data_IF_230979112641
#
_entry.id   IF_230979112641
#
_cell.length_a   1.000
_cell.length_b   1.000
_cell.length_c   1.000
_cell.angle_alpha   90.00
_cell.angle_beta   90.00
_cell.angle_gamma   90.00
#
_symmetry.space_group_name_H-M   'P 1'
#
loop_
_entity.id
_entity.type
_entity.pdbx_description
1 polymer ?
#
# COMPACT_ATOMS: atom_id res chain seq x y z
N UNK A 1 -3.08 -9.01 0.64
CA UNK A 1 -1.62 -9.43 1.21
C UNK A 1 -1.58 -10.53 -0.45
N UNK A 2 -0.89 -10.47 -1.07
CA UNK A 2 -0.73 -11.43 -2.47
C UNK A 2 0.33 -11.21 -3.50
N UNK A 3 1.28 -10.66 -3.56
CA UNK A 3 2.23 -10.42 -4.61
C UNK A 3 3.72 -10.38 -4.45
N UNK A 4 3.78 -11.01 -2.97
CA UNK A 4 5.28 -10.78 -2.63
C UNK A 4 6.53 -11.83 -4.01
N UNK A 5 5.64 -12.91 -4.06
CA UNK A 5 6.57 -14.24 -5.30
C UNK A 5 6.78 -13.57 -6.88
N UNK A 6 5.47 -12.72 -7.09
CA UNK A 6 5.10 -12.00 -8.14
C UNK A 6 6.31 -10.89 -8.47
N UNK A 7 6.74 -10.44 -7.55
CA UNK A 7 7.09 -8.79 -7.39
C UNK A 7 8.67 -9.76 -7.57
N UNK A 8 9.34 -10.88 -6.71
CA UNK A 8 10.71 -11.22 -7.04
C UNK A 8 11.24 -11.78 -8.23
N UNK A 9 10.46 -12.40 -8.97
CA UNK A 9 10.33 -13.00 -9.88
C UNK A 9 10.76 -12.02 -11.27
N UNK A 10 9.77 -10.95 -11.04
CA UNK A 10 9.86 -9.98 -12.05
C UNK A 10 10.85 -9.26 -11.86
N UNK A 11 11.65 -9.21 -10.59
CA UNK A 11 12.69 -8.39 -10.26
C UNK A 11 14.40 -8.84 -10.23
N UNK A 12 13.67 -10.40 -10.40
CA UNK A 12 15.07 -11.01 -11.17
C UNK A 12 14.97 -11.50 -12.51
N UNK A 13 14.05 -10.86 -13.18
CA UNK A 13 14.10 -10.70 -14.81
C UNK A 13 14.73 -9.66 -14.98
N UNK A 14 14.23 -8.22 -14.05
CA UNK A 14 14.71 -7.13 -14.31
C UNK A 14 16.45 -7.25 -14.15
N UNK A 15 16.68 -7.70 -13.28
CA UNK A 15 18.33 -7.78 -12.63
C UNK A 15 19.23 -8.50 -13.79
N UNK A 16 18.48 -9.70 -14.33
CA UNK A 16 18.83 -10.47 -15.43
C UNK A 16 19.24 -9.73 -16.78
N UNK A 17 18.27 -9.13 -16.91
CA UNK A 17 18.20 -7.88 -18.36
C UNK A 17 19.32 -6.92 -17.95
N UNK A 18 19.18 -6.21 -17.40
CA UNK A 18 20.43 -5.56 -16.30
C UNK A 18 21.47 -5.89 -16.52
N UNK A 19 22.15 -6.99 -16.24
CA UNK A 19 23.22 -7.31 -16.42
C UNK A 19 23.91 -7.76 -17.51
N UNK A 20 22.61 -8.48 -18.73
CA UNK A 20 22.96 -9.16 -19.83
C UNK A 20 23.29 -7.78 -20.65
N UNK A 21 22.39 -6.97 -20.42
CA UNK A 21 22.54 -5.44 -21.18
C UNK A 21 24.14 -4.43 -20.85
N UNK A 22 24.47 -4.96 -19.88
CA UNK A 22 25.84 -4.39 -19.17
C UNK A 22 26.91 -5.18 -19.64
N UNK A 23 26.68 -6.46 -20.44
CA UNK A 23 27.59 -6.97 -21.02
C UNK A 23 28.01 -6.97 -22.78
N UNK A 24 26.49 -5.88 -23.09
CA UNK A 24 26.24 -5.37 -25.07
C UNK A 24 25.85 -6.77 -25.04
N UNK A 25 24.71 -6.98 -24.51
CA UNK A 25 23.91 -8.28 -25.47
C UNK A 25 22.81 -7.59 -25.72
N UNK A 26 22.05 -7.61 -26.59
CA UNK A 26 20.38 -7.02 -26.85
C UNK A 26 19.50 -7.49 -26.25
N UNK A 27 19.20 -7.02 -25.04
CA UNK A 27 17.95 -7.54 -23.53
C UNK A 27 17.83 -5.97 -23.31
N UNK A 28 16.23 -6.05 -23.38
CA UNK A 28 15.11 -5.33 -22.56
C UNK A 28 14.24 -6.06 -21.94
N UNK A 29 14.23 -5.51 -20.66
CA UNK A 29 12.69 -5.81 -19.63
C UNK A 29 11.86 -4.16 -19.85
N UNK A 30 10.51 -4.81 -19.80
CA UNK A 30 9.60 -4.38 -19.95
C UNK A 30 8.87 -4.12 -18.05
N UNK A 31 9.03 -3.36 -17.53
CA UNK A 31 8.25 -2.60 -16.51
C UNK A 31 6.94 -1.93 -16.76
N UNK A 32 5.52 -3.05 -17.06
CA UNK A 32 4.44 -2.67 -17.65
C UNK A 32 3.27 -2.22 -16.61
N UNK A 33 3.11 -0.82 -16.39
CA UNK A 33 1.75 -0.71 -15.93
C UNK A 33 0.43 -1.08 -16.48
N UNK A 34 -0.58 -0.84 -15.36
CA UNK A 34 -1.67 -1.36 -15.72
C UNK A 34 -2.54 -1.56 -16.77
N UNK A 35 -3.16 -2.92 -17.45
CA UNK A 35 -3.81 -2.76 -18.71
C UNK A 35 -5.36 -2.27 -18.96
N UNK A 36 -5.89 -1.52 -19.99
CA UNK A 36 -7.42 -1.40 -19.72
C UNK A 36 -7.70 -2.41 -20.72
N UNK A 37 -7.40 -2.68 -21.46
CA UNK A 37 -8.54 -3.86 -22.83
C UNK A 37 -8.20 -5.14 -22.14
N UNK A 38 -7.43 -5.58 -20.96
CA UNK A 38 -7.30 -7.01 -20.54
C UNK A 38 -6.45 -7.23 -19.92
N UNK A 39 -6.24 -8.46 -19.23
CA UNK A 39 -5.28 -8.81 -18.18
C UNK A 39 -5.75 -8.81 -16.80
N UNK A 40 -4.53 -9.05 -15.65
CA UNK A 40 -4.45 -9.15 -14.43
C UNK A 40 -5.22 -8.39 -14.05
N UNK A 41 -5.42 -6.63 -14.49
CA UNK A 41 -5.20 -5.72 -13.55
C UNK A 41 -7.03 -5.50 -14.05
N UNK A 42 -7.51 -6.04 -14.89
CA UNK A 42 -8.85 -5.50 -15.44
C UNK A 42 -9.87 -6.89 -14.69
N UNK A 43 -9.14 -7.80 -14.09
CA UNK A 43 -9.97 -8.69 -13.05
C UNK A 43 -9.88 -8.52 -11.59
N UNK A 44 -9.66 -7.27 -11.47
CA UNK A 44 -9.35 -7.17 -9.49
C UNK A 44 -9.73 -5.83 -9.19
N UNK A 45 -10.27 -4.80 -10.53
CA UNK A 45 -10.70 -3.48 -10.08
C UNK A 45 -9.46 -2.81 -9.62
N UNK A 46 -8.29 -3.11 -10.22
CA UNK A 46 -7.34 -2.31 -9.87
C UNK A 46 -6.76 -1.32 -10.90
N UNK A 47 -7.43 -1.40 -11.86
CA UNK A 47 -7.10 -0.04 -12.79
C UNK A 47 -7.87 1.64 -12.10
N UNK A 48 -8.95 0.97 -11.41
CA UNK A 48 -9.48 1.97 -11.00
C UNK A 48 -8.99 2.90 -9.81
N UNK A 49 -8.51 1.57 -9.12
CA UNK A 49 -7.76 2.63 -7.57
C UNK A 49 -6.38 3.25 -8.53
N UNK A 50 -5.79 2.46 -9.30
CA UNK A 50 -4.27 2.84 -9.78
C UNK A 50 -4.66 4.57 -10.54
N UNK A 51 -5.61 4.48 -10.91
CA UNK A 51 -5.91 5.94 -12.09
C UNK A 51 -6.34 6.79 -10.91
N UNK A 52 -7.43 6.53 -9.69
CA UNK A 52 -7.53 7.40 -8.29
C UNK A 52 -6.09 8.15 -8.07
N UNK A 53 -4.99 7.26 -8.05
CA UNK A 53 -3.98 7.53 -7.48
C UNK A 53 -2.94 8.17 -7.97
N UNK A 54 -3.34 8.45 -9.93
CA UNK A 54 -2.50 9.00 -10.41
C UNK A 54 -1.53 8.34 -11.60
N UNK A 55 -1.51 6.73 -11.87
CA UNK A 55 -1.16 5.84 -12.76
C UNK A 55 -2.16 5.66 -13.37
N UNK A 56 -2.05 6.34 -14.48
CA UNK A 56 -3.07 5.50 -15.73
C UNK A 56 -3.08 4.25 -16.50
N UNK A 57 -3.65 4.04 -17.24
CA UNK A 57 -3.67 2.54 -17.50
C UNK A 57 -3.21 2.63 -19.26
N UNK A 58 -3.04 1.30 -19.33
CA UNK A 58 -2.58 1.49 -20.99
C UNK A 58 -3.39 0.69 -21.80
N UNK A 59 -4.06 1.44 -23.00
CA UNK A 59 -4.72 0.64 -23.91
C UNK A 59 -3.78 0.28 -25.54
N UNK A 60 -4.30 -1.53 -25.64
CA UNK A 60 -3.68 -1.82 -26.54
C UNK A 60 -2.77 -1.19 -27.57
N UNK A 61 -3.95 -0.18 -27.80
CA UNK A 61 -2.93 0.59 -28.92
C UNK A 61 -1.83 1.54 -28.44
N UNK A 62 -1.54 2.09 -27.20
CA UNK A 62 -0.87 2.88 -26.66
C UNK A 62 0.60 1.62 -26.20
N UNK A 63 0.13 0.37 -26.11
CA UNK A 63 1.47 -0.53 -25.91
C UNK A 63 1.85 -0.58 -27.25
N UNK A 64 1.04 -1.11 -28.20
CA UNK A 64 1.75 -1.11 -29.54
C UNK A 64 2.42 -0.29 -30.45
N UNK A 65 1.78 1.08 -29.63
CA UNK A 65 2.97 2.05 -30.24
C UNK A 65 4.29 2.40 -29.33
N UNK A 66 4.32 2.19 -28.14
CA UNK A 66 5.21 1.72 -27.36
C UNK A 66 5.94 0.69 -27.91
N UNK A 67 5.95 -0.86 -27.96
CA UNK A 67 6.88 -1.97 -28.53
C UNK A 67 7.18 -1.16 -29.84
N UNK A 68 6.65 -1.08 -30.73
CA UNK A 68 7.29 -0.12 -31.54
C UNK A 68 8.24 0.90 -31.72
N UNK A 69 8.24 1.81 -30.68
CA UNK A 69 9.41 2.59 -30.70
C UNK A 69 10.50 2.25 -29.74
N UNK A 70 10.24 1.51 -28.73
CA UNK A 70 11.16 0.12 -28.12
C UNK A 70 12.33 -0.32 -29.20
N UNK A 71 11.26 -0.96 -30.47
CA UNK A 71 12.14 -1.80 -31.50
C UNK A 71 13.40 -0.83 -32.51
N UNK A 72 12.22 0.29 -32.73
CA UNK A 72 12.88 1.38 -33.42
C UNK A 72 14.42 1.71 -32.62
N UNK A 73 14.22 2.29 -31.21
CA UNK A 73 15.59 3.33 -30.81
C UNK A 73 16.28 1.74 -30.26
N UNK A 74 16.10 0.44 -30.59
CA UNK A 74 17.05 -0.45 -29.78
C UNK A 74 17.20 -0.37 -28.44
N UNK A 75 16.28 0.12 -27.47
CA UNK A 75 16.60 0.33 -25.92
C UNK A 75 17.23 -1.03 -25.81
N UNK A 76 18.06 -0.78 -24.58
CA UNK A 76 18.26 -2.42 -23.42
C UNK A 76 18.36 -2.04 -21.92
N UNK A 77 18.70 -3.10 -21.57
CA UNK A 77 18.24 -2.77 -20.13
C UNK A 77 17.28 -3.06 -19.33
N UNK A 78 16.90 -2.20 -18.47
CA UNK A 78 15.56 -2.11 -18.35
C UNK A 78 14.35 -0.55 -18.32
N UNK A 79 13.25 -0.77 -18.43
CA UNK A 79 12.02 0.18 -18.82
C UNK A 79 10.62 0.07 -18.37
N UNK A 80 10.80 1.16 -17.43
CA UNK A 80 9.34 1.18 -16.76
C UNK A 80 8.61 1.94 -17.54
N UNK A 81 7.45 1.24 -18.17
CA UNK A 81 6.20 2.18 -19.19
C UNK A 81 4.82 1.99 -18.14
N UNK A 82 4.56 3.50 -17.66
CA UNK A 82 2.78 3.25 -16.86
C UNK A 82 2.51 5.33 -17.36
N UNK A 83 1.69 5.18 -17.49
CA UNK A 83 1.02 6.63 -18.09
C UNK A 83 0.64 7.07 -16.87
N UNK A 84 1.14 8.49 -16.86
CA UNK A 84 0.93 9.05 -15.40
C UNK A 84 0.56 10.68 -15.46
N UNK A 85 -0.77 10.74 -14.25
CA UNK A 85 -1.32 11.75 -14.01
C UNK A 85 -0.67 12.27 -13.46
N UNK A 86 0.41 13.53 -13.61
CA UNK A 86 0.70 14.23 -12.59
C UNK A 86 0.00 15.30 -11.39
N UNK A 87 -1.22 15.92 -11.91
CA UNK A 87 -1.76 16.75 -11.64
C UNK A 87 -2.63 15.91 -10.84
N UNK A 88 -2.60 14.28 -10.58
CA UNK A 88 -3.28 13.59 -10.20
C UNK A 88 -2.36 12.62 -8.65
N UNK A 89 -1.01 12.78 -9.39
CA UNK A 89 -0.14 12.02 -8.64
C UNK A 89 -0.01 11.94 -6.84
N UNK A 90 -0.55 11.05 -6.31
CA UNK A 90 -0.36 11.08 -4.89
C UNK A 90 0.61 9.48 -4.36
N UNK A 91 2.02 9.86 -4.00
CA UNK A 91 3.32 9.60 -3.46
C UNK A 91 2.92 8.99 -2.28
N UNK A 92 1.31 8.68 -1.74
CA UNK A 92 1.70 8.55 -0.46
C UNK A 92 2.36 7.21 0.71
N UNK A 93 3.08 6.14 -0.32
CA UNK A 93 3.54 4.60 0.25
C UNK A 93 4.77 5.95 1.56
N UNK A 94 4.60 5.29 2.27
CA UNK A 94 5.97 5.48 3.70
C UNK A 94 7.28 5.62 2.78
N UNK A 95 7.73 4.64 1.76
CA UNK A 95 8.72 3.96 0.96
C UNK A 95 9.05 5.81 -0.42
N UNK A 96 7.83 6.35 -0.43
CA UNK A 96 8.13 6.78 -1.56
C UNK A 96 7.91 8.60 -1.04
N UNK A 97 7.29 8.81 0.01
CA UNK A 97 6.88 10.38 0.57
C UNK A 97 8.47 10.57 0.84
N UNK A 98 9.35 9.88 1.59
CA UNK A 98 10.70 10.23 1.78
C UNK A 98 11.66 10.84 -0.06
N UNK A 99 10.92 10.65 -0.73
CA UNK A 99 11.40 11.13 -2.06
C UNK A 99 10.70 12.37 -2.41
N UNK A 100 9.28 12.65 -2.69
CA UNK A 100 8.74 13.50 -2.74
C UNK A 100 8.88 15.14 -1.69
N UNK A 101 9.42 14.99 -1.00
CA UNK A 101 9.98 15.40 -0.11
C UNK A 101 11.32 16.62 -0.56
N UNK A 102 11.89 16.01 -1.52
CA UNK A 102 13.31 16.18 -1.99
C UNK A 102 12.94 17.61 -2.89
N UNK A 103 11.75 17.90 -3.31
CA UNK A 103 11.68 18.55 -4.73
C UNK A 103 11.24 20.14 -4.13
N UNK A 104 10.63 20.03 -3.16
CA UNK A 104 9.91 21.26 -2.78
C UNK A 104 10.41 22.46 -1.58
N UNK A 105 11.54 23.06 -1.83
CA UNK A 105 11.60 24.39 -1.28
C UNK A 105 10.23 25.11 -1.77
N UNK A 106 8.93 25.23 -1.20
CA UNK A 106 8.49 26.68 -1.64
C UNK A 106 8.72 27.26 -0.53
N UNK A 107 8.46 28.21 -1.23
CA UNK A 107 8.92 29.91 0.03
C UNK A 107 8.19 29.79 0.74
N UNK A 108 7.77 29.45 2.16
CA UNK A 108 6.74 30.19 3.14
C UNK A 108 5.97 31.43 3.10
N UNK A 109 5.60 31.76 2.24
CA UNK A 109 4.21 32.86 2.49
C UNK A 109 3.26 32.65 2.92
N UNK A 110 3.04 33.28 4.95
CA UNK A 110 2.21 33.06 5.28
C UNK A 110 0.89 33.53 5.27
N UNK A 111 -0.23 32.96 4.82
CA UNK A 111 -1.15 33.46 5.25
C UNK A 111 -2.25 32.32 5.62
N UNK A 112 -3.14 33.29 6.80
CA UNK A 112 -4.00 33.18 7.66
C UNK A 112 -4.84 31.70 8.11
N UNK A 113 -4.27 31.02 8.69
CA UNK A 113 -5.25 29.77 8.98
C UNK A 113 -6.76 30.34 9.71
N UNK A 114 -7.96 29.98 8.70
CA UNK A 114 -9.14 30.09 9.14
C UNK A 114 -9.22 28.97 10.35
N UNK A 115 -9.59 29.07 11.34
CA UNK A 115 -10.02 27.99 12.18
C UNK A 115 -11.38 28.28 12.12
N UNK A 116 -12.09 26.84 11.41
CA UNK A 116 -13.42 26.58 12.03
C UNK A 116 -13.50 25.39 13.41
N UNK A 117 -14.30 25.56 13.92
CA UNK A 117 -15.04 25.34 15.20
C UNK A 117 -14.91 24.08 15.42
N UNK A 118 -14.59 23.75 16.20
CA UNK A 118 -14.88 21.90 16.40
C UNK A 118 -15.90 22.01 17.02
N UNK A 119 -16.67 21.78 16.28
CA UNK A 119 -18.25 21.39 16.69
C UNK A 119 -18.22 19.03 17.57
N UNK A 120 -18.80 19.14 18.70
CA UNK A 120 -18.90 17.89 19.50
C UNK A 120 -19.28 17.06 19.15
N UNK A 121 -18.62 16.03 18.80
CA UNK A 121 -18.09 14.43 18.10
C UNK A 121 -19.64 13.80 18.00
N UNK A 122 -20.83 14.18 17.91
CA UNK A 122 -21.94 13.50 18.07
C UNK A 122 -21.76 11.87 17.28
N UNK A 123 -22.03 10.88 17.61
CA UNK A 123 -21.70 9.48 17.06
C UNK A 123 -22.71 9.49 15.45
N UNK A 124 -23.78 10.44 15.55
CA UNK A 124 -24.81 10.41 14.48
C UNK A 124 -23.71 10.70 13.24
N UNK A 125 -22.90 11.75 13.48
CA UNK A 125 -22.17 12.04 12.29
C UNK A 125 -20.64 11.38 11.80
N UNK A 126 -20.18 10.86 12.99
CA UNK A 126 -19.35 9.57 12.68
C UNK A 126 -20.15 8.68 11.99
N UNK A 127 -21.43 7.80 12.23
CA UNK A 127 -21.64 6.62 11.98
C UNK A 127 -21.85 7.26 10.13
N UNK A 128 -22.08 8.74 9.84
CA UNK A 128 -22.90 8.65 8.20
C UNK A 128 -21.16 8.51 7.51
N UNK A 129 -20.21 9.44 8.41
CA UNK A 129 -19.13 9.21 7.33
C UNK A 129 -18.38 7.52 7.14
N UNK A 130 -18.59 7.32 8.20
CA UNK A 130 -17.95 5.70 8.31
C UNK A 130 -18.86 4.87 7.05
N UNK A 131 -20.10 5.12 6.96
CA UNK A 131 -20.76 4.73 5.99
C UNK A 131 -20.40 5.07 4.23
N UNK A 132 -20.44 6.27 4.47
CA UNK A 132 -20.08 7.17 3.34
C UNK A 132 -18.69 6.35 2.43
N UNK A 133 -17.36 6.05 3.62
CA UNK A 133 -16.45 5.60 3.33
C UNK A 133 -16.73 4.02 2.73
N UNK A 134 -17.11 3.22 3.81
CA UNK A 134 -17.90 2.29 3.07
C UNK A 134 -18.71 1.96 1.66
N UNK A 135 -19.39 2.98 1.44
CA UNK A 135 -20.42 2.45 0.04
C UNK A 135 -19.33 3.06 -0.93
N UNK A 136 -18.16 4.02 -0.65
CA UNK A 136 -17.36 3.67 -1.93
C UNK A 136 -16.63 3.03 -2.61
N UNK A 137 -16.25 1.91 -1.31
CA UNK A 137 -15.24 0.92 -1.68
C UNK A 137 -16.30 -0.35 -1.85
N UNK A 138 -17.81 -0.37 -1.25
CA UNK A 138 -18.59 -1.90 -1.30
C UNK A 138 -19.60 -1.28 -2.21
N UNK A 139 -19.89 -1.86 -3.47
CA UNK A 139 -20.94 -1.34 -4.14
C UNK A 139 -22.67 -1.51 -4.10
N UNK A 140 -22.60 -1.73 -2.83
CA UNK A 140 -24.17 -2.03 -2.30
C UNK A 140 -24.52 -1.49 -1.04
N UNK A 141 -26.08 -1.33 -1.08
CA UNK A 141 -26.40 -0.30 -0.06
C UNK A 141 -26.29 -1.69 1.48
N UNK A 142 -25.38 -1.60 2.43
CA UNK A 142 -25.15 -1.85 3.54
C UNK A 142 -26.00 -2.13 4.48
N UNK A 143 -26.47 -3.01 4.85
CA UNK A 143 -26.73 -2.45 6.63
C UNK A 143 -25.81 -2.75 7.49
N UNK A 144 -26.17 -2.06 8.79
CA UNK A 144 -25.06 -1.14 9.07
C UNK A 144 -24.33 -2.36 10.77
N UNK A 145 -25.65 -3.23 10.75
CA UNK A 145 -25.38 -4.25 11.03
C UNK A 145 -24.57 -5.42 10.71
N UNK A 146 -24.24 -5.30 9.32
CA UNK A 146 -24.11 -6.86 8.12
C UNK A 146 -22.53 -6.69 8.31
N UNK A 147 -21.83 -8.15 7.85
CA UNK A 147 -20.32 -8.42 8.37
C UNK A 147 -20.29 -7.55 6.53
N UNK A 148 -19.17 -6.78 7.14
CA UNK A 148 -18.59 -6.38 5.26
C UNK A 148 -17.84 -7.00 4.38
N UNK A 149 -17.18 -8.44 5.18
CA UNK A 149 -16.65 -9.77 4.33
C UNK A 149 -17.65 -10.50 3.69
N UNK A 150 -18.75 -10.54 3.65
CA UNK A 150 -19.82 -11.13 3.11
C UNK A 150 -20.38 -10.56 2.40
N UNK A 151 -20.25 -8.75 2.53
CA UNK A 151 -20.99 -8.11 1.32
C UNK A 151 -20.07 -7.64 0.48
N UNK A 152 -18.89 -9.04 0.40
CA UNK A 152 -17.67 -8.30 -1.34
C UNK A 152 -16.68 -7.24 -0.60
N UNK A 153 -16.38 -6.81 0.48
CA UNK A 153 -15.74 -6.54 1.02
C UNK A 153 -14.08 -7.62 0.82
N UNK A 154 -13.26 -7.43 0.20
CA UNK A 154 -11.79 -8.19 0.05
C UNK A 154 -10.87 -8.04 1.49
N UNK A 155 -9.31 -8.49 0.86
CA UNK A 155 -8.50 -8.37 1.54
C UNK A 155 -7.68 -6.91 1.34
N UNK A 156 -8.06 -6.18 -0.11
CA UNK A 156 -7.81 -5.38 -0.78
C UNK A 156 -8.41 -4.08 0.19
N UNK A 157 -9.46 -4.20 -0.11
CA UNK A 157 -10.90 -2.83 0.58
C UNK A 157 -10.73 -3.11 1.79
N UNK A 158 -10.29 -4.33 2.55
CA UNK A 158 -9.87 -3.64 3.63
C UNK A 158 -8.84 -2.52 4.13
N UNK A 159 -7.81 -2.74 2.88
CA UNK A 159 -6.47 -1.59 3.62
C UNK A 159 -7.40 -0.48 3.10
N UNK A 160 -7.73 -0.74 1.88
CA UNK A 160 -8.48 0.86 1.39
C UNK A 160 -9.72 1.74 2.29
N UNK A 161 -10.06 1.11 2.82
CA UNK A 161 -10.83 1.55 3.96
C UNK A 161 -10.30 1.80 4.93
N UNK A 162 -9.70 1.04 5.60
CA UNK A 162 -8.53 1.37 6.63
C UNK A 162 -8.30 2.54 6.16
N UNK A 163 -7.61 3.17 4.90
CA UNK A 163 -6.93 4.42 4.71
C UNK A 163 -8.18 5.58 4.51
N UNK A 164 -9.02 5.00 4.10
CA UNK A 164 -10.01 6.44 4.50
C UNK A 164 -10.62 6.94 5.22
N UNK A 165 -10.65 5.86 6.69
CA UNK A 165 -11.07 5.88 7.54
C UNK A 165 -10.01 6.71 8.41
N UNK A 166 -8.66 6.55 8.26
CA UNK A 166 -7.60 7.11 8.94
C UNK A 166 -7.36 8.51 8.46
N UNK A 167 -7.56 8.60 6.87
CA UNK A 167 -8.05 10.24 6.61
C UNK A 167 -8.78 11.27 7.02
N UNK A 168 -10.00 10.61 7.24
CA UNK A 168 -11.05 11.65 7.39
C UNK A 168 -11.35 11.65 8.89
N UNK A 169 -10.91 10.61 9.14
CA UNK A 169 -10.69 10.93 11.05
C UNK A 169 -9.14 11.31 11.96
N UNK A 170 -8.30 11.90 11.03
CA UNK A 170 -7.21 11.90 11.39
C UNK A 170 -6.51 10.81 12.33
N UNK A 171 -6.75 9.83 12.20
CA UNK A 171 -6.50 8.06 12.93
C UNK A 171 -5.37 7.70 12.16
N UNK A 172 -4.38 6.69 12.70
CA UNK A 172 -3.64 5.67 12.37
C UNK A 172 -4.51 4.39 12.54
N UNK A 173 -5.38 3.92 11.35
CA UNK A 173 -5.82 2.86 11.29
C UNK A 173 -4.84 2.22 10.37
N UNK A 174 -5.11 0.41 10.25
CA UNK A 174 -4.42 -0.62 9.42
C UNK A 174 -5.41 -1.33 8.85
N UNK A 175 -5.29 -2.61 8.21
CA UNK A 175 -6.55 -3.69 8.02
C UNK A 175 -6.58 -4.95 9.16
N UNK A 176 -5.62 -4.44 9.96
CA UNK A 176 -6.57 -5.32 11.34
C UNK A 176 -7.67 -4.48 11.79
N UNK A 177 -7.52 -3.37 12.29
CA UNK A 177 -8.38 -2.85 12.35
C UNK A 177 -10.09 -2.90 11.50
N UNK A 178 -10.13 -3.19 10.66
CA UNK A 178 -11.03 -3.17 9.88
C UNK A 178 -11.48 -4.81 9.75
N UNK A 179 -10.63 -5.53 9.78
CA UNK A 179 -10.90 -7.00 10.45
C UNK A 179 -11.49 -7.44 11.46
N UNK A 180 -10.76 -6.43 12.67
CA UNK A 180 -11.34 -6.85 13.98
C UNK A 180 -12.76 -6.08 14.50
N UNK A 181 -13.06 -4.88 13.67
CA UNK A 181 -14.33 -4.80 13.73
C UNK A 181 -15.07 -4.63 12.15
N UNK A 182 -15.79 -5.55 11.90
CA UNK A 182 -15.95 -6.08 10.70
C UNK A 182 -17.63 -5.49 9.89
N UNK A 183 -18.49 -4.42 10.94
CA UNK A 183 -19.70 -3.73 10.41
C UNK A 183 -19.48 -2.73 10.56
N UNK A 184 -20.06 -1.64 10.03
CA UNK A 184 -20.55 -0.03 10.06
C UNK A 184 -20.48 0.52 11.44
N UNK A 185 -21.44 -0.10 12.33
CA UNK A 185 -21.65 0.20 13.61
C UNK A 185 -20.29 -0.29 14.49
N UNK A 186 -19.71 -1.34 14.78
CA UNK A 186 -18.35 -1.30 15.35
C UNK A 186 -17.48 -0.45 15.13
N UNK A 187 -17.57 -0.12 13.56
CA UNK A 187 -16.38 0.91 13.33
C UNK A 187 -16.43 2.47 13.74
N UNK A 188 -17.95 2.61 13.89
CA UNK A 188 -18.24 3.83 14.25
C UNK A 188 -17.86 4.17 15.69
N UNK A 189 -18.33 2.77 16.20
CA UNK A 189 -18.20 3.16 18.34
C UNK A 189 -16.55 3.06 18.07
N UNK A 190 -15.54 2.40 18.04
CA UNK A 190 -14.23 2.17 18.32
C UNK A 190 -13.66 3.49 17.30
N UNK A 191 -13.93 3.95 16.21
CA UNK A 191 -13.38 5.77 16.00
C UNK A 191 -14.05 6.37 16.98
N UNK A 192 -15.08 6.27 17.80
CA UNK A 192 -15.56 7.31 18.64
C UNK A 192 -14.71 7.11 19.39
N UNK A 193 -14.54 6.00 20.36
CA UNK A 193 -13.59 6.01 21.26
C UNK A 193 -12.32 6.08 21.33
N UNK A 194 -11.66 6.07 20.16
CA UNK A 194 -10.37 6.43 20.02
C UNK A 194 -10.49 7.69 19.60
N UNK A 195 -11.25 8.66 19.58
CA UNK A 195 -11.05 10.50 18.82
C UNK A 195 -11.65 10.49 20.65
N UNK A 196 -12.32 10.10 21.31
CA UNK A 196 -12.32 10.69 23.01
C UNK A 196 -10.52 10.33 23.51
N UNK A 197 -10.31 9.88 23.72
CA UNK A 197 -8.61 9.03 24.13
C UNK A 197 -7.97 10.54 23.32
N UNK A 198 -7.47 10.69 22.24
CA UNK A 198 -7.31 11.33 21.72
C UNK A 198 -7.01 12.99 21.95
N UNK A 199 -8.58 13.12 22.49
CA UNK A 199 -8.76 14.51 22.60
C UNK A 199 -8.97 14.44 24.82
N UNK A 200 -8.47 13.35 25.22
CA UNK A 200 -8.04 13.56 26.25
C UNK A 200 -6.90 13.70 26.68
N UNK A 201 -5.77 13.22 25.48
CA UNK A 201 -4.12 13.26 25.77
C UNK A 201 -3.77 15.12 25.45
N UNK A 202 -4.76 15.44 23.77
CA UNK A 202 -4.06 16.51 23.78
C UNK A 202 -4.74 17.54 24.94
N UNK A 203 -5.26 17.13 25.66
CA UNK A 203 -5.91 18.26 26.98
C UNK A 203 -4.63 18.05 28.06
N UNK A 204 -4.26 17.00 28.26
CA UNK A 204 -2.85 16.74 29.49
C UNK A 204 -1.88 17.63 29.09
N UNK A 205 -1.70 18.06 28.18
CA UNK A 205 -0.71 18.26 27.19
C UNK A 205 -0.43 20.18 27.24
N UNK A 206 -1.71 20.68 27.86
CA UNK A 206 -2.05 22.19 27.98
C UNK A 206 -1.73 22.81 29.18
N UNK A 207 -1.80 21.70 30.16
CA UNK A 207 -1.77 22.41 31.17
C UNK A 207 -0.11 22.19 31.92
N UNK A 208 0.70 22.52 30.99
CA UNK A 208 2.21 22.77 31.91
C UNK A 208 2.95 24.26 32.24
N UNK A 209 1.92 24.94 32.12
CA UNK A 209 2.19 26.79 32.52
C UNK A 209 1.83 26.86 34.23
N UNK A 210 1.85 25.77 35.26
CA UNK A 210 1.72 26.22 36.78
C UNK A 210 2.64 24.84 37.30
N UNK A 211 3.86 25.09 37.11
CA UNK A 211 4.82 24.64 37.90
C UNK A 211 6.04 25.54 37.74
N UNK A 212 5.76 26.88 38.31
CA UNK A 212 6.75 27.28 38.18
C UNK A 212 7.13 27.81 40.12
N UNK A 213 8.20 26.82 40.46
CA UNK A 213 9.28 26.89 41.60
C UNK A 213 9.76 25.63 42.57
N UNK A 214 10.54 24.94 41.96
CA UNK A 214 12.17 24.71 43.01
C UNK A 214 12.92 24.59 42.08
N UNK A 215 13.96 25.73 41.98
CA UNK A 215 15.56 25.14 42.00
C UNK A 215 16.40 23.99 42.26
N UNK A 216 17.13 23.67 41.46
CA UNK A 216 18.47 23.31 42.05
C UNK A 216 18.31 22.19 42.52
N UNK A 217 18.86 20.74 41.90
CA UNK A 217 20.62 20.03 42.20
C UNK A 217 20.98 19.89 40.56
N UNK A 218 22.18 19.52 41.04
CA UNK A 218 23.24 19.35 39.83
C UNK A 218 23.62 18.01 39.53
N UNK A 219 24.00 17.63 38.39
CA UNK A 219 24.53 15.94 38.11
C UNK A 219 24.15 15.00 37.14
N UNK A 220 24.63 14.93 36.59
CA UNK A 220 25.30 13.44 35.47
C UNK A 220 24.12 12.35 34.92
N UNK A 221 23.48 12.31 34.03
CA UNK A 221 23.93 10.99 33.20
C UNK A 221 23.49 11.62 31.97
N UNK A 222 25.08 11.20 31.05
CA UNK A 222 24.86 10.97 29.60
C UNK A 222 24.10 9.88 29.33
N UNK A 223 23.57 9.67 28.28
CA UNK A 223 23.91 9.19 26.84
C UNK A 223 22.76 8.99 25.64
N UNK A 224 23.65 9.66 24.68
CA UNK A 224 23.27 9.26 23.18
C UNK A 224 22.15 8.69 22.28
N UNK A 225 21.65 9.81 21.47
CA UNK A 225 20.16 9.31 20.47
C UNK A 225 20.14 9.91 19.10
N UNK A 226 21.67 9.98 19.24
CA UNK A 226 21.71 10.18 17.24
C UNK A 226 21.53 8.39 16.99
N UNK A 227 20.58 8.54 16.30
CA UNK A 227 20.57 7.09 15.36
C UNK A 227 20.35 7.58 13.93
N UNK A 228 21.51 6.90 13.08
CA UNK A 228 21.79 6.83 11.97
C UNK A 228 20.68 6.29 10.74
N UNK A 229 20.30 6.56 10.20
CA UNK A 229 19.10 6.06 9.72
C UNK A 229 20.06 5.28 8.47
N UNK A 230 21.23 4.76 8.03
CA UNK A 230 22.04 4.10 7.33
C UNK A 230 22.64 2.77 7.27
N UNK A 231 21.98 2.20 8.24
CA UNK A 231 22.99 0.64 8.37
C UNK A 231 21.83 -0.19 8.57
N UNK A 232 20.34 -0.17 8.36
CA UNK A 232 19.63 -1.52 8.82
C UNK A 232 19.38 -2.25 7.35
N UNK A 233 21.09 -3.02 7.13
CA UNK A 233 20.29 -4.46 7.09
C UNK A 233 20.57 -5.32 8.17
N UNK A 234 18.38 -5.92 7.77
CA UNK A 234 17.76 -6.30 8.86
C UNK A 234 18.74 -7.73 8.71
N UNK A 235 19.52 -7.86 9.09
CA UNK A 235 20.53 -9.22 9.63
C UNK A 235 19.60 -9.98 10.93
N UNK A 236 18.67 -10.23 10.85
CA UNK A 236 17.36 -10.43 11.83
C UNK A 236 17.20 -11.96 11.28
N UNK A 237 17.24 -12.93 12.22
CA UNK A 237 17.10 -14.82 11.94
C UNK A 237 15.90 -14.62 11.45
N UNK A 238 15.74 -15.08 10.18
CA UNK A 238 14.15 -15.42 9.88
C UNK A 238 13.74 -17.30 10.20
N UNK A 239 12.81 -16.97 10.94
CA UNK A 239 12.38 -18.39 11.11
C UNK A 239 10.83 -18.64 10.43
N UNK A 240 11.21 -19.69 9.69
CA UNK A 240 10.10 -20.95 9.04
C UNK A 240 9.47 -21.30 10.00
N UNK A 241 7.97 -21.11 10.17
CA UNK A 241 7.46 -21.68 11.40
C UNK A 241 6.21 -22.47 10.47
N UNK A 242 6.27 -22.89 9.52
CA UNK A 242 5.10 -23.61 8.97
C UNK A 242 5.49 -23.73 7.29
N UNK A 243 5.27 -24.73 6.70
CA UNK A 243 5.22 -25.07 4.95
C UNK A 243 3.85 -25.89 4.74
N UNK A 244 3.06 -25.01 3.51
CA UNK A 244 1.95 -25.62 3.14
C UNK A 244 1.93 -25.54 1.37
N UNK A 245 2.19 -26.47 0.60
CA UNK A 245 2.25 -26.55 -0.87
C UNK A 245 0.99 -27.14 -0.92
N UNK A 246 0.74 -26.01 -2.37
CA UNK A 246 -0.67 -26.79 -3.60
C UNK A 246 -0.44 -25.96 -4.68
N UNK A 247 0.68 -26.78 -5.78
CA UNK A 247 1.49 -26.31 -6.46
C UNK A 247 0.91 -26.88 -7.74
N UNK A 248 1.61 -26.59 -8.98
CA UNK A 248 1.23 -27.20 -10.22
C UNK A 248 2.08 -28.64 -10.50
N UNK A 249 1.61 -29.67 -10.80
CA UNK A 249 2.23 -31.09 -11.09
C UNK A 249 1.84 -31.63 -10.12
N UNK A 250 0.79 -31.86 -9.65
CA UNK A 250 0.12 -32.56 -8.21
C UNK A 250 1.16 -32.62 -6.83
N UNK A 251 2.23 -31.62 -6.65
CA UNK A 251 2.92 -30.79 -5.69
C UNK A 251 2.02 -30.13 -4.43
N UNK A 252 1.75 -31.44 -3.64
CA UNK A 252 1.20 -30.99 -2.36
C UNK A 252 1.77 -31.09 -0.95
N UNK A 253 3.35 -30.77 -0.84
CA UNK A 253 3.97 -31.07 0.08
C UNK A 253 5.73 -30.20 -0.16
N UNK A 254 6.13 -29.90 0.59
CA UNK A 254 7.37 -29.15 0.65
C UNK A 254 8.39 -30.30 0.25
N UNK A 255 8.49 -31.28 0.52
CA UNK A 255 9.13 -32.35 -0.17
C UNK A 255 9.46 -32.87 -1.80
N UNK A 256 8.23 -33.18 -2.11
CA UNK A 256 7.36 -33.02 -3.60
C UNK A 256 8.02 -31.85 -4.21
N UNK A 257 7.62 -31.22 -4.00
CA UNK A 257 8.35 -29.17 -4.50
C UNK A 257 9.65 -29.48 -4.44
N UNK A 258 10.77 -30.05 -3.73
CA UNK A 258 12.01 -29.98 -3.72
C UNK A 258 12.45 -31.70 -5.00
N UNK A 259 11.75 -32.02 -4.64
CA UNK A 259 11.97 -32.95 -5.76
C UNK A 259 11.60 -33.18 -6.91
N UNK A 260 10.47 -32.06 -7.05
CA UNK A 260 10.09 -31.32 -8.99
C UNK A 260 11.27 -30.66 -9.03
N UNK A 261 11.86 -29.63 -8.32
CA UNK A 261 13.13 -28.73 -8.44
C UNK A 261 14.32 -29.27 -8.95
N UNK A 262 14.93 -30.38 -8.18
CA UNK A 262 15.63 -31.21 -8.32
C UNK A 262 15.85 -32.00 -10.41
N UNK A 263 14.66 -32.31 -10.14
CA UNK A 263 14.04 -32.92 -11.58
C UNK A 263 14.10 -32.34 -12.73
N UNK A 264 13.90 -30.80 -12.73
CA UNK A 264 13.44 -30.05 -13.22
C UNK A 264 12.63 -29.85 -14.38
N UNK A 265 11.54 -30.64 -13.32
CA UNK A 265 9.87 -30.67 -13.92
C UNK A 265 9.62 -29.51 -14.12
N UNK A 266 8.92 -29.45 -15.74
CA UNK A 266 7.84 -28.59 -16.21
C UNK A 266 6.05 -29.00 -16.13
N UNK A 267 5.73 -27.61 -15.28
CA UNK A 267 4.35 -28.51 -14.22
C UNK A 267 3.20 -27.24 -15.97
N UNK A 268 3.80 -26.91 -16.65
CA UNK A 268 2.90 -25.74 -17.11
C UNK A 268 2.06 -26.80 -18.24
N UNK A 269 0.69 -26.53 -18.10
CA UNK A 269 -0.23 -27.76 -19.20
C UNK A 269 -0.97 -26.58 -19.64
N UNK A 270 -1.75 -27.22 -20.46
CA UNK A 270 -2.42 -26.21 -21.81
C UNK A 270 -4.11 -26.49 -20.85
N UNK A 271 -4.73 -25.31 -20.82
CA UNK A 271 -5.70 -25.32 -20.49
C UNK A 271 -7.02 -25.93 -20.47
N UNK A 272 -7.84 -26.81 -20.08
CA UNK A 272 -8.37 -27.77 -20.38
C UNK A 272 -9.81 -27.07 -21.41
N UNK A 273 -9.94 -27.67 -22.42
CA UNK A 273 -11.22 -27.19 -23.40
C UNK A 273 -12.45 -27.51 -22.85
N UNK A 274 -12.73 -28.31 -21.79
CA UNK A 274 -14.23 -28.06 -20.58
C UNK A 274 -14.55 -26.86 -19.83
N UNK A 275 -13.26 -25.45 -19.60
CA UNK A 275 -12.79 -24.53 -18.80
C UNK A 275 -13.72 -23.98 -19.35
#
# INVERSE_FOLDING_TARGET
AGQGNYAAANSTLDALAEKWSNNNENVLSIQWGAWSDGGMAERHSATNYSEEIGFGSISNELGTQMIEQVIANKLVGVLCFTPINWNKLKLSTQLVSHLANTTSQSVVNGDKAIVKEENDTDYSSILSSVRQCVNEIVPNDISDDSTLMDNGLDSLGSVMLAQALSQEFDLSLNSVFVINNPTIKYMAEEITEKKKVNNITSNITINKDQIHDLKSVDSNQKTNGIVNMADHKVNEPIAVIGTACRLPGDVSSTEEFWEMLKEHKDCVTDVPRSR
#
